data_IF_305729860163
#
_entry.id   IF_305729860163
#
_cell.length_a   1.000
_cell.length_b   1.000
_cell.length_c   1.000
_cell.angle_alpha   90.00
_cell.angle_beta   90.00
_cell.angle_gamma   90.00
#
_symmetry.space_group_name_H-M   'P 1'
#
loop_
_entity.id
_entity.type
_entity.pdbx_description
1 polymer ?
#
# COMPACT_ATOMS: atom_id res chain seq x y z
N UNK A 1 6.67 23.05 18.61
CA UNK A 1 6.54 22.87 18.34
C UNK A 1 6.33 21.96 17.50
N UNK A 2 5.99 22.47 17.56
CA UNK A 2 5.96 21.75 16.65
C UNK A 2 5.92 21.28 15.97
N UNK A 3 6.15 21.44 15.87
CA UNK A 3 5.77 20.86 15.38
C UNK A 3 5.82 20.06 14.57
N UNK A 4 5.84 20.87 14.50
CA UNK A 4 5.57 20.45 14.22
C UNK A 4 4.81 20.08 13.04
N UNK A 5 4.97 20.32 13.26
CA UNK A 5 4.78 19.56 12.54
C UNK A 5 4.27 18.94 11.99
N UNK A 6 4.32 19.51 11.83
CA UNK A 6 4.09 19.73 10.95
C UNK A 6 3.64 18.91 10.12
N UNK A 7 3.38 18.92 10.19
CA UNK A 7 3.09 18.15 9.11
C UNK A 7 3.40 17.93 8.17
N UNK A 8 3.78 18.11 7.64
CA UNK A 8 4.10 17.56 6.56
C UNK A 8 4.32 16.56 5.77
N UNK A 9 4.46 15.58 5.25
CA UNK A 9 4.47 14.29 4.79
C UNK A 9 5.69 13.86 5.49
N UNK A 10 5.39 13.13 6.76
CA UNK A 10 6.76 12.52 6.48
C UNK A 10 7.31 11.27 6.28
N UNK A 11 8.38 11.49 5.37
CA UNK A 11 8.71 10.42 4.71
C UNK A 11 9.77 9.74 5.62
N UNK A 12 9.55 8.79 6.69
CA UNK A 12 10.75 8.64 7.67
C UNK A 12 9.78 7.23 8.06
N UNK A 13 10.64 6.44 9.20
CA UNK A 13 10.42 4.96 9.05
C UNK A 13 8.79 5.19 9.92
N UNK A 14 8.71 5.87 10.92
CA UNK A 14 7.24 6.46 10.96
C UNK A 14 6.40 6.72 10.60
N UNK A 15 6.62 7.35 9.53
CA UNK A 15 5.56 7.82 8.63
C UNK A 15 4.81 6.81 7.47
N UNK A 16 5.61 5.63 7.38
CA UNK A 16 5.15 4.73 6.83
C UNK A 16 4.41 3.74 7.44
N UNK A 17 4.66 3.50 9.00
CA UNK A 17 3.75 3.01 9.90
C UNK A 17 2.53 3.46 9.47
N UNK A 18 2.23 4.84 10.04
CA UNK A 18 1.13 5.47 10.34
C UNK A 18 0.66 5.31 8.88
N UNK A 19 0.74 5.43 7.71
CA UNK A 19 0.36 5.36 6.45
C UNK A 19 -0.48 3.33 6.08
N UNK A 20 -0.01 2.59 6.69
CA UNK A 20 -0.46 1.65 6.74
C UNK A 20 -1.05 1.44 7.54
N UNK A 21 -1.37 2.07 8.62
CA UNK A 21 -2.31 2.05 9.88
C UNK A 21 -3.70 2.64 9.02
N UNK A 22 -3.33 3.42 8.60
CA UNK A 22 -4.85 4.20 7.91
C UNK A 22 -5.60 3.64 7.01
N UNK A 23 -4.55 2.79 6.26
CA UNK A 23 -5.42 1.97 5.10
C UNK A 23 -6.94 1.52 5.26
N UNK A 24 -6.99 1.08 6.36
CA UNK A 24 -8.48 0.39 6.69
C UNK A 24 -9.60 1.49 6.34
N UNK A 25 -9.47 2.52 6.52
CA UNK A 25 -10.24 3.37 6.49
C UNK A 25 -10.32 4.45 5.59
N UNK A 26 -9.45 3.80 4.50
CA UNK A 26 -9.41 4.44 2.88
C UNK A 26 -10.17 3.09 2.29
N UNK A 27 -10.50 2.44 2.87
CA UNK A 27 -10.72 1.12 1.56
C UNK A 27 -12.42 1.69 1.11
N UNK A 28 -12.54 1.52 -0.07
CA UNK A 28 -13.72 2.00 -0.93
C UNK A 28 -14.58 0.32 -0.66
N UNK A 29 -15.48 0.29 0.23
CA UNK A 29 -15.81 -1.47 0.91
C UNK A 29 -16.79 -1.65 -0.43
N UNK A 30 -16.99 -0.67 -1.27
CA UNK A 30 -17.97 -1.87 -2.01
C UNK A 30 -17.08 -2.40 -3.39
N UNK A 31 -16.24 -1.33 -3.77
CA UNK A 31 -14.83 -2.23 -4.58
C UNK A 31 -14.25 -3.38 -4.19
N UNK A 32 -13.94 -3.34 -2.80
CA UNK A 32 -13.78 -4.55 -2.10
C UNK A 32 -14.58 -5.61 -1.60
N UNK A 33 -16.11 -5.65 -1.83
CA UNK A 33 -17.08 -6.72 -1.86
C UNK A 33 -17.09 -8.06 -2.11
N UNK A 34 -16.24 -7.95 -3.15
CA UNK A 34 -15.93 -9.55 -3.77
C UNK A 34 -14.51 -9.60 -3.78
N UNK A 35 -13.90 -9.13 -2.67
CA UNK A 35 -12.61 -9.32 -3.11
C UNK A 35 -12.47 -9.85 -1.52
N UNK A 36 -10.85 -10.99 -1.98
CA UNK A 36 -10.91 -11.68 -1.07
C UNK A 36 -9.45 -11.85 -1.03
N UNK A 37 -8.21 -11.33 -0.68
CA UNK A 37 -6.66 -11.32 -1.05
C UNK A 37 -6.42 -10.71 -0.06
N UNK A 38 -5.04 -11.48 -0.13
CA UNK A 38 -4.00 -10.94 0.47
C UNK A 38 -2.64 -10.20 -0.49
N UNK A 39 -2.30 -8.96 0.29
CA UNK A 39 -1.23 -8.25 -0.35
C UNK A 39 0.16 -8.26 0.31
N UNK A 40 1.15 -9.17 -0.05
CA UNK A 40 2.08 -8.92 1.07
C UNK A 40 3.09 -7.95 0.45
N UNK A 41 3.05 -6.55 1.10
CA UNK A 41 4.15 -5.15 0.58
C UNK A 41 5.84 -5.52 1.59
N UNK A 42 6.88 -5.98 1.19
CA UNK A 42 7.83 -5.81 0.82
C UNK A 42 9.25 -4.46 0.47
N UNK A 43 9.10 -3.68 1.92
CA UNK A 43 9.36 -2.34 1.37
C UNK A 43 10.63 -2.11 1.77
N UNK A 44 11.81 -1.36 0.90
CA UNK A 44 13.45 -1.23 1.28
C UNK A 44 13.58 0.21 1.30
N UNK A 45 14.40 0.38 2.22
CA UNK A 45 15.62 1.24 2.33
C UNK A 45 14.98 2.11 3.37
N UNK A 46 14.63 3.34 3.97
CA UNK A 46 15.00 3.78 5.13
C UNK A 46 13.34 3.78 5.28
N UNK A 47 12.50 3.95 4.52
CA UNK A 47 10.68 3.92 5.04
C UNK A 47 10.52 2.19 4.48
N UNK A 48 11.29 1.37 5.14
CA UNK A 48 10.70 0.07 4.47
C UNK A 48 10.25 -0.42 5.58
N UNK A 49 10.14 -1.49 5.50
CA UNK A 49 9.45 -2.92 6.51
C UNK A 49 8.85 -3.36 5.82
N UNK A 50 7.79 -4.50 6.69
CA UNK A 50 7.10 -5.72 5.77
C UNK A 50 5.46 -5.38 6.37
N UNK A 51 4.79 -5.49 5.82
CA UNK A 51 3.30 -5.37 5.88
C UNK A 51 2.07 -6.08 5.09
N UNK A 52 1.56 -6.77 5.79
CA UNK A 52 0.86 -7.56 4.96
C UNK A 52 -1.15 -7.04 4.87
N UNK A 53 -1.45 -6.55 3.95
CA UNK A 53 -2.99 -6.23 3.66
C UNK A 53 -4.07 -6.99 3.25
N UNK A 54 -4.92 -7.30 4.20
CA UNK A 54 -6.04 -8.74 3.65
C UNK A 54 -7.42 -7.90 3.60
N UNK A 55 -7.81 -7.94 2.33
CA UNK A 55 -9.23 -7.37 1.77
C UNK A 55 -10.28 -8.76 2.27
N UNK A 56 -11.09 -8.54 3.03
CA UNK A 56 -12.09 -9.64 3.20
C UNK A 56 -13.55 -9.42 3.20
N UNK A 57 -14.39 -9.42 2.69
CA UNK A 57 -15.80 -9.52 3.46
C UNK A 57 -15.91 -8.04 3.85
N UNK A 58 -15.36 -6.78 2.63
CA UNK A 58 -15.63 -5.32 2.87
C UNK A 58 -14.77 -4.60 3.78
N UNK A 59 -13.44 -5.59 4.20
CA UNK A 59 -12.89 -5.32 5.61
C UNK A 59 -11.32 -5.35 4.99
N UNK A 60 -10.77 -4.49 5.69
CA UNK A 60 -9.58 -4.16 5.39
C UNK A 60 -8.45 -3.93 6.96
N UNK A 61 -7.62 -5.42 6.93
CA UNK A 61 -6.94 -5.53 7.96
C UNK A 61 -5.53 -5.62 7.90
N UNK A 62 -4.44 -5.13 8.10
CA UNK A 62 -2.94 -4.79 8.23
C UNK A 62 -2.81 -5.11 9.22
N UNK A 63 -1.24 -5.87 8.70
CA UNK A 63 -0.36 -6.75 10.01
C UNK A 63 0.91 -6.18 9.16
N UNK A 64 1.83 -5.81 10.53
CA UNK A 64 3.54 -5.73 10.19
C UNK A 64 3.44 -7.08 10.33
N UNK A 65 4.86 -7.58 9.11
CA UNK A 65 5.49 -9.03 8.90
C UNK A 65 5.20 -9.55 7.83
N UNK A 66 5.28 -11.13 7.19
CA UNK A 66 4.93 -11.22 6.23
C UNK A 66 3.71 -12.80 6.98
N UNK A 67 2.86 -12.79 5.90
CA UNK A 67 1.87 -13.92 5.35
C UNK A 67 2.85 -15.31 5.27
N UNK A 68 1.84 -16.03 4.97
CA UNK A 68 2.82 -17.45 4.56
C UNK A 68 2.46 -17.57 2.83
N UNK A 69 1.62 -17.24 2.73
CA UNK A 69 0.92 -17.41 1.88
C UNK A 69 -0.03 -16.13 1.36
N UNK A 70 0.80 -15.36 0.68
CA UNK A 70 0.22 -14.72 0.16
C UNK A 70 -0.22 -14.55 -1.30
N UNK A 71 -1.22 -13.73 -2.19
CA UNK A 71 -1.58 -13.82 -3.32
C UNK A 71 -0.79 -12.85 -3.98
N UNK A 72 -0.55 -12.20 -3.58
CA UNK A 72 0.66 -11.20 -4.15
C UNK A 72 1.49 -10.45 -3.25
N UNK A 73 2.81 -10.30 -3.83
CA UNK A 73 4.04 -9.73 -3.35
C UNK A 73 3.89 -8.56 -4.13
N UNK A 74 3.86 -7.38 -3.62
CA UNK A 74 4.59 -5.95 -3.99
C UNK A 74 6.07 -6.01 -3.55
N UNK A 75 7.18 -5.42 -4.12
CA UNK A 75 8.50 -5.30 -3.55
C UNK A 75 9.25 -3.90 -3.77
N UNK A 76 8.93 -2.65 -3.43
CA UNK A 76 9.68 -1.68 -3.67
C UNK A 76 10.12 -0.75 -2.21
N UNK A 77 10.76 0.37 -3.05
CA UNK A 77 11.20 1.52 -1.66
C UNK A 77 9.60 1.88 -1.14
N UNK A 78 9.78 2.03 0.21
CA UNK A 78 8.68 2.37 1.15
C UNK A 78 8.20 3.73 0.04
N UNK A 79 9.41 4.64 -0.03
CA UNK A 79 8.85 6.41 -0.98
C UNK A 79 8.18 5.77 -1.83
N UNK A 80 8.42 5.06 -2.70
CA UNK A 80 7.31 4.52 -4.27
C UNK A 80 5.96 4.14 -3.49
N UNK A 81 6.23 3.05 -2.83
CA UNK A 81 4.63 2.51 -2.48
C UNK A 81 4.03 3.37 -2.16
N UNK A 82 3.98 4.91 -1.74
CA UNK A 82 3.31 6.03 -0.63
C UNK A 82 2.91 6.53 -2.17
N UNK A 83 4.35 6.70 -2.62
CA UNK A 83 4.00 7.83 -3.96
C UNK A 83 2.70 7.25 -5.04
N UNK A 84 3.03 5.53 -5.01
CA UNK A 84 2.26 5.02 -5.68
C UNK A 84 0.57 4.97 -5.40
N UNK A 85 0.40 4.55 -4.44
CA UNK A 85 -1.32 4.67 -3.46
C UNK A 85 -1.56 5.90 -3.72
N UNK A 86 -0.52 7.24 -3.55
CA UNK A 86 -1.36 8.26 -3.42
C UNK A 86 -1.21 9.24 -4.87
N UNK A 87 -1.20 8.13 -5.84
CA UNK A 87 -1.21 8.26 -7.34
C UNK A 87 -0.08 9.70 -7.73
N UNK A 88 0.90 9.48 -7.27
CA UNK A 88 1.78 10.82 -7.63
C UNK A 88 3.13 9.22 -8.68
N UNK A 89 2.84 8.47 -8.42
CA UNK A 89 3.60 7.68 -9.43
C UNK A 89 2.87 6.26 -10.06
N UNK A 90 2.85 6.17 -11.37
CA UNK A 90 1.60 5.01 -11.70
C UNK A 90 2.39 3.91 -11.37
N UNK A 91 1.92 3.21 -11.09
CA UNK A 91 2.08 1.86 -10.33
C UNK A 91 2.75 0.65 -11.73
N UNK A 92 1.80 0.70 -13.09
CA UNK A 92 2.09 0.21 -13.90
C UNK A 92 3.94 0.85 -14.70
N UNK A 93 3.62 1.98 -14.71
CA UNK A 93 4.80 2.89 -15.27
C UNK A 93 6.31 2.15 -14.26
N UNK A 94 6.10 2.21 -13.05
CA UNK A 94 6.67 1.43 -11.95
C UNK A 94 7.64 0.56 -12.28
N UNK A 95 6.23 -0.76 -12.55
CA UNK A 95 6.78 -2.00 -12.67
C UNK A 95 7.49 -2.28 -13.88
N UNK A 96 7.05 -1.40 -14.72
CA UNK A 96 8.19 -1.61 -16.30
C UNK A 96 9.18 -0.94 -15.72
N UNK A 97 9.90 0.08 -15.45
CA UNK A 97 10.96 0.46 -15.01
C UNK A 97 11.68 -0.34 -13.92
N UNK A 98 11.33 -1.52 -13.23
CA UNK A 98 11.91 -2.25 -12.36
C UNK A 98 11.77 -1.55 -11.29
N UNK A 99 10.89 -0.34 -10.82
CA UNK A 99 11.14 0.37 -9.73
C UNK A 99 10.26 -0.80 -8.15
N UNK A 100 8.95 -1.23 -9.12
CA UNK A 100 8.02 -2.35 -8.37
C UNK A 100 8.27 -3.88 -8.74
N UNK A 101 7.96 -4.53 -8.19
CA UNK A 101 8.48 -5.92 -8.45
C UNK A 101 7.37 -6.84 -8.18
N UNK A 102 6.26 -7.36 -9.09
CA UNK A 102 5.19 -7.90 -8.70
C UNK A 102 5.25 -9.57 -8.91
N UNK A 103 4.68 -10.19 -7.79
CA UNK A 103 4.91 -11.58 -7.59
C UNK A 103 3.37 -12.32 -7.38
N UNK A 104 2.80 -13.28 -8.54
CA UNK A 104 1.51 -13.24 -8.11
C UNK A 104 0.72 -13.08 -8.54
N UNK A 105 -0.38 -13.21 -8.17
CA UNK A 105 -1.59 -12.57 -9.35
C UNK A 105 -2.06 -10.76 -9.79
N UNK A 106 -1.68 -11.01 -10.69
CA UNK A 106 -1.45 -9.85 -11.21
C UNK A 106 -2.84 -8.40 -11.37
N UNK A 107 -3.44 -9.80 -11.78
CA UNK A 107 -5.10 -9.13 -11.45
C UNK A 107 -5.73 -8.38 -9.94
N UNK A 108 -5.14 -9.29 -9.28
CA UNK A 108 -5.13 -8.64 -7.62
C UNK A 108 -4.37 -6.66 -7.65
N UNK A 109 -3.05 -7.61 -7.97
CA UNK A 109 -2.21 -5.69 -8.06
C UNK A 109 -2.52 -4.70 -8.66
N UNK A 110 -3.50 -5.16 -9.92
CA UNK A 110 -4.32 -3.98 -10.79
C UNK A 110 -5.30 -3.23 -9.93
N UNK A 111 -5.86 -4.41 -9.07
CA UNK A 111 -7.14 -3.54 -8.40
C UNK A 111 -6.83 -3.09 -7.17
N UNK A 112 -5.77 -3.31 -6.84
CA UNK A 112 -5.18 -2.15 -5.43
C UNK A 112 -5.75 -0.83 -5.38
N UNK A 113 -5.49 0.40 -6.84
CA UNK A 113 -5.74 1.72 -6.75
C UNK A 113 -7.16 1.47 -6.73
N UNK A 114 -8.14 0.41 -7.14
CA UNK A 114 -9.57 0.79 -6.91
C UNK A 114 -9.85 0.56 -5.34
N UNK A 115 -9.48 -0.25 -4.82
CA UNK A 115 -9.70 -0.92 -3.06
C UNK A 115 -9.22 0.54 -2.80
N UNK A 116 -8.87 1.21 -2.53
CA UNK A 116 -7.78 2.82 -2.07
C UNK A 116 -7.83 4.28 -2.96
N UNK A 117 -9.43 4.11 -3.33
CA UNK A 117 -9.14 5.39 -4.11
C UNK A 117 -9.21 6.80 -3.43
N UNK A 118 -9.44 6.52 -2.62
CA UNK A 118 -9.06 8.30 -1.37
C UNK A 118 -7.90 8.49 -1.34
N UNK A 119 -6.87 7.30 -1.04
CA UNK A 119 -5.92 7.76 -1.20
C UNK A 119 -5.33 8.47 -2.51
N UNK A 120 -5.66 8.38 -3.19
CA UNK A 120 -4.97 8.97 -4.56
C UNK A 120 -6.06 9.98 -4.56
N UNK A 121 -7.15 10.54 -4.07
CA UNK A 121 -8.13 11.61 -4.30
C UNK A 121 -7.29 12.47 -3.42
N UNK A 122 -6.80 12.27 -2.70
CA UNK A 122 -6.66 13.35 -1.61
C UNK A 122 -4.97 14.48 -2.67
N UNK A 123 -4.68 14.13 -3.69
CA UNK A 123 -4.30 15.22 -4.20
C UNK A 123 -5.28 15.83 -5.15
#
# INVERSE_FOLDING_TARGET
>A
MAHQSSGFPIMHAAGIKEFFRQLPSKLDTEAAEDVDAVYQFDLSGTQGGQYVVMIREGHCQVKEGRHEDPHVVLSMAGEDCVKVLNGELSGPAAAMSGRIRISGDMGLAMQLRMLFPSVSEQL
#
